data_IF_845548315768
#
_entry.id   IF_845548315768
#
_cell.length_a   1.000
_cell.length_b   1.000
_cell.length_c   1.000
_cell.angle_alpha   90.00
_cell.angle_beta   90.00
_cell.angle_gamma   90.00
#
_symmetry.space_group_name_H-M   'P 1'
#
loop_
_entity.id
_entity.type
_entity.pdbx_description
1 polymer ?
#
# COMPACT_ATOMS: atom_id res chain seq x y z
N UNK A 1 0.71 -44.76 -27.63
CA UNK A 1 1.46 -43.74 -28.22
C UNK A 1 0.64 -42.18 -27.62
N UNK A 2 -0.43 -42.02 -28.21
CA UNK A 2 -1.18 -40.85 -27.54
C UNK A 2 -1.06 -40.70 -26.01
N UNK A 3 -0.98 -41.43 -25.49
CA UNK A 3 -0.87 -41.35 -23.65
C UNK A 3 0.14 -41.01 -23.71
N UNK A 4 1.47 -41.33 -24.20
CA UNK A 4 2.63 -40.29 -23.77
C UNK A 4 2.95 -38.83 -24.78
N UNK A 5 1.98 -38.52 -25.51
CA UNK A 5 1.92 -36.94 -26.12
C UNK A 5 1.01 -36.66 -24.39
N UNK A 6 0.05 -36.90 -24.23
CA UNK A 6 -0.82 -36.70 -23.07
C UNK A 6 -0.16 -36.17 -21.75
N UNK A 7 0.60 -37.02 -21.74
CA UNK A 7 1.38 -37.13 -20.43
C UNK A 7 2.85 -36.26 -20.43
N UNK A 8 3.38 -35.78 -21.75
CA UNK A 8 3.75 -34.68 -21.35
C UNK A 8 3.36 -33.34 -21.96
N UNK A 9 2.49 -33.19 -21.93
CA UNK A 9 1.03 -32.01 -22.19
C UNK A 9 1.03 -31.55 -20.74
N UNK A 10 0.46 -32.83 -20.76
CA UNK A 10 -0.22 -32.60 -18.87
C UNK A 10 0.85 -31.87 -18.04
N UNK A 11 2.16 -32.90 -17.86
CA UNK A 11 3.45 -32.22 -16.86
C UNK A 11 3.64 -30.99 -17.59
N UNK A 12 3.66 -30.42 -18.67
CA UNK A 12 3.77 -29.09 -19.03
C UNK A 12 3.24 -28.53 -18.45
N UNK A 13 1.70 -28.70 -18.51
CA UNK A 13 0.57 -27.89 -18.31
C UNK A 13 0.68 -27.36 -16.58
N UNK A 14 1.13 -28.72 -15.97
CA UNK A 14 1.51 -28.63 -14.24
C UNK A 14 2.27 -27.51 -14.21
N UNK A 15 3.62 -28.27 -14.87
CA UNK A 15 4.71 -27.24 -14.69
C UNK A 15 4.68 -25.86 -14.49
N UNK A 16 3.41 -25.64 -15.59
CA UNK A 16 3.55 -23.95 -16.26
C UNK A 16 2.58 -23.22 -15.05
N UNK A 17 1.76 -24.34 -14.10
CA UNK A 17 0.47 -24.14 -13.49
C UNK A 17 1.44 -23.94 -11.62
N UNK A 18 1.98 -24.73 -11.47
CA UNK A 18 3.25 -24.69 -10.44
C UNK A 18 3.75 -23.25 -10.48
N UNK A 19 4.17 -22.96 -12.02
CA UNK A 19 5.34 -21.92 -12.24
C UNK A 19 4.84 -20.60 -11.56
N UNK A 20 3.63 -20.43 -12.60
CA UNK A 20 2.28 -19.01 -11.93
C UNK A 20 1.76 -19.15 -10.59
N UNK A 21 1.59 -20.24 -9.82
CA UNK A 21 1.22 -20.35 -8.59
C UNK A 21 2.62 -19.56 -7.80
N UNK A 22 3.40 -20.02 -8.47
CA UNK A 22 4.61 -20.07 -7.05
C UNK A 22 4.92 -18.16 -7.35
N UNK A 23 4.96 -17.72 -8.51
CA UNK A 23 5.28 -16.38 -8.91
C UNK A 23 3.96 -15.44 -8.22
N UNK A 24 2.89 -16.17 -8.32
CA UNK A 24 1.83 -15.55 -7.55
C UNK A 24 1.87 -15.34 -6.19
N UNK A 25 2.55 -15.85 -5.37
CA UNK A 25 2.56 -16.33 -3.98
C UNK A 25 3.86 -15.04 -4.07
N UNK A 26 4.53 -15.09 -4.64
CA UNK A 26 6.03 -14.61 -4.27
C UNK A 26 5.51 -12.95 -4.44
N UNK A 27 4.69 -12.76 -5.58
CA UNK A 27 4.34 -11.20 -5.67
C UNK A 27 3.42 -10.65 -4.76
N UNK A 28 2.45 -11.73 -4.10
CA UNK A 28 1.80 -11.24 -3.09
C UNK A 28 2.67 -11.46 -1.38
N UNK A 29 3.24 -12.54 -1.22
CA UNK A 29 4.16 -12.34 -0.12
C UNK A 29 5.09 -10.35 -0.15
N UNK A 30 5.41 -10.26 -1.65
CA UNK A 30 6.29 -9.05 -1.96
C UNK A 30 5.31 -7.81 -1.51
N UNK A 31 4.29 -7.92 -1.87
CA UNK A 31 3.07 -7.26 -1.91
C UNK A 31 2.76 -6.96 -0.42
N UNK A 32 2.21 -7.94 0.66
CA UNK A 32 2.28 -7.46 2.17
C UNK A 32 3.34 -7.09 2.97
N UNK A 33 4.49 -7.53 2.43
CA UNK A 33 5.43 -7.32 3.00
C UNK A 33 6.27 -5.50 2.70
N UNK A 34 6.07 -4.51 1.40
CA UNK A 34 5.54 -3.92 1.27
C UNK A 34 4.56 -2.87 1.49
N UNK A 35 3.16 -3.55 2.05
CA UNK A 35 2.22 -2.91 2.49
C UNK A 35 2.14 -2.36 4.44
N UNK A 36 2.83 -3.30 4.72
CA UNK A 36 2.87 -3.75 5.93
C UNK A 36 3.51 -2.22 6.86
N UNK A 37 3.44 -1.93 8.14
CA UNK A 37 4.01 -1.20 8.86
C UNK A 37 5.97 -0.85 8.81
N UNK A 38 5.98 0.46 8.46
CA UNK A 38 7.68 -0.03 8.76
C UNK A 38 8.24 -0.70 10.14
N UNK A 39 7.79 -0.03 11.28
CA UNK A 39 7.68 -0.64 12.47
C UNK A 39 6.32 -0.49 13.36
N UNK A 40 5.79 -1.79 13.02
CA UNK A 40 4.66 -2.16 14.24
C UNK A 40 4.64 -2.20 15.67
N UNK A 41 6.06 -1.94 16.40
CA UNK A 41 5.95 -1.07 17.46
C UNK A 41 6.27 -0.36 17.78
N UNK A 42 6.97 0.67 16.56
CA UNK A 42 6.80 2.35 16.73
C UNK A 42 5.28 3.20 17.04
N UNK A 43 5.62 3.67 18.16
CA UNK A 43 4.99 5.03 18.69
C UNK A 43 5.14 5.91 18.34
N UNK A 44 5.83 6.40 17.60
CA UNK A 44 6.08 7.31 16.95
C UNK A 44 5.13 8.40 16.14
N UNK A 45 4.48 9.11 16.28
CA UNK A 45 3.69 9.78 15.86
C UNK A 45 3.92 11.10 15.06
N UNK A 46 4.16 11.31 13.58
CA UNK A 46 4.55 12.35 12.24
C UNK A 46 3.65 12.55 12.02
N UNK A 47 3.65 14.34 12.16
CA UNK A 47 3.16 15.10 11.43
C UNK A 47 2.99 15.37 9.88
N UNK A 48 1.98 15.03 9.24
CA UNK A 48 2.33 15.39 7.77
C UNK A 48 1.36 16.32 7.24
N UNK A 49 1.77 17.26 6.88
CA UNK A 49 1.05 18.35 6.40
C UNK A 49 0.81 18.30 4.62
N UNK A 50 -0.25 17.62 3.97
CA UNK A 50 -0.68 18.19 2.54
C UNK A 50 -1.34 19.49 1.94
N UNK A 51 -0.56 20.12 0.98
CA UNK A 51 -1.25 21.29 0.62
C UNK A 51 -1.77 21.06 -0.57
N UNK A 52 -2.76 22.28 -0.84
CA UNK A 52 -3.80 21.91 -1.89
C UNK A 52 -2.88 21.67 -3.38
N UNK A 53 -3.38 20.87 -4.29
CA UNK A 53 -2.64 21.19 -5.43
C UNK A 53 -1.26 19.85 -5.38
N UNK A 54 -0.93 19.52 -4.16
CA UNK A 54 0.04 18.39 -4.18
C UNK A 54 -0.58 17.16 -4.73
N UNK A 55 0.65 17.15 -6.17
CA UNK A 55 0.16 15.64 -6.89
C UNK A 55 0.81 14.48 -5.81
N UNK A 56 0.43 13.39 -6.48
CA UNK A 56 0.14 12.07 -5.49
C UNK A 56 1.53 11.69 -5.60
N UNK A 57 2.48 11.68 -6.36
CA UNK A 57 3.88 11.23 -6.46
C UNK A 57 4.56 12.23 -5.15
N UNK A 58 4.09 13.51 -5.53
CA UNK A 58 4.93 14.74 -4.20
C UNK A 58 4.60 13.76 -2.93
N UNK A 59 3.16 13.67 -2.66
CA UNK A 59 2.92 12.70 -1.12
C UNK A 59 3.62 11.52 -0.98
N UNK A 60 3.64 10.84 -1.99
CA UNK A 60 4.29 9.53 -1.73
C UNK A 60 5.71 9.90 -1.09
N UNK A 61 6.33 10.47 -1.86
CA UNK A 61 7.70 11.37 -1.79
C UNK A 61 7.83 11.60 0.09
N UNK A 62 7.05 12.75 0.26
CA UNK A 62 6.63 12.95 1.31
C UNK A 62 6.54 12.05 2.79
N UNK A 63 5.72 10.91 2.24
CA UNK A 63 5.59 9.75 2.83
C UNK A 63 7.00 9.43 3.60
N UNK A 64 7.58 9.11 2.13
CA UNK A 64 8.87 7.98 1.65
C UNK A 64 9.80 8.43 3.30
N UNK A 65 9.95 9.98 3.07
CA UNK A 65 10.64 10.73 3.66
C UNK A 65 10.94 11.03 5.29
N UNK A 66 9.24 10.56 5.45
CA UNK A 66 9.10 10.64 7.17
C UNK A 66 9.28 9.11 7.57
N UNK A 67 9.47 8.20 6.66
CA UNK A 67 9.54 6.99 6.72
C UNK A 67 8.12 6.33 7.38
N UNK A 68 7.19 6.38 6.79
CA UNK A 68 5.73 6.21 6.92
C UNK A 68 5.39 5.16 6.31
N UNK A 69 6.13 4.85 5.00
CA UNK A 69 6.21 3.62 3.91
C UNK A 69 7.50 2.83 3.45
N UNK A 70 6.96 2.44 3.21
CA UNK A 70 8.22 1.00 2.37
C UNK A 70 8.75 1.58 0.80
N UNK A 71 7.34 1.94 0.43
CA UNK A 71 7.90 1.93 -1.34
C UNK A 71 6.62 3.37 -1.60
N UNK A 72 7.41 3.90 -2.18
CA UNK A 72 6.80 5.20 -2.96
C UNK A 72 5.99 4.35 -4.48
N UNK A 73 6.41 3.46 -4.83
CA UNK A 73 6.17 3.25 -5.97
C UNK A 73 4.71 2.15 -6.20
N UNK A 74 5.44 1.69 -4.86
CA UNK A 74 3.64 0.91 -4.95
C UNK A 74 2.57 2.12 -4.19
N UNK A 75 2.48 2.79 -2.99
CA UNK A 75 1.92 3.61 -2.86
C UNK A 75 1.09 3.98 -4.14
N UNK A 76 2.36 4.69 -4.93
CA UNK A 76 1.07 5.50 -6.33
C UNK A 76 0.11 4.57 -6.44
N UNK A 77 0.77 3.53 -7.11
CA UNK A 77 -0.14 2.14 -7.66
C UNK A 77 -0.98 2.21 -7.39
N UNK A 78 -1.33 1.81 -5.82
CA UNK A 78 -2.49 1.84 -5.03
C UNK A 78 -3.48 2.68 -5.42
N UNK A 79 -2.78 3.64 -5.20
CA UNK A 79 -3.76 5.16 -4.89
C UNK A 79 -4.40 4.73 -6.37
N UNK A 80 -3.73 4.81 -7.44
CA UNK A 80 -4.62 5.17 -8.52
C UNK A 80 -5.45 3.83 -8.96
N UNK A 81 -5.18 2.75 -8.12
CA UNK A 81 -5.90 1.69 -8.84
C UNK A 81 -7.32 1.58 -7.81
N UNK A 82 -7.11 1.93 -7.02
CA UNK A 82 -8.61 2.46 -6.00
C UNK A 82 -9.22 3.61 -6.41
N UNK A 83 -8.56 4.30 -7.25
CA UNK A 83 -9.15 5.88 -7.89
C UNK A 83 -9.58 6.77 -6.94
N UNK A 84 -8.73 6.52 -5.55
CA UNK A 84 -8.79 7.76 -4.06
C UNK A 84 -8.23 8.90 -4.81
N UNK A 85 -9.33 9.70 -4.05
CA UNK A 85 -8.68 11.43 -4.03
C UNK A 85 -7.75 11.70 -2.61
N UNK A 86 -6.38 11.84 -3.04
CA UNK A 86 -5.90 12.38 -1.46
C UNK A 86 -6.67 13.82 -0.82
N UNK A 87 -6.49 14.05 -0.21
CA UNK A 87 -6.75 15.01 0.61
C UNK A 87 -6.13 15.91 0.87
N UNK A 88 -5.97 16.98 0.97
CA UNK A 88 -5.25 18.18 1.53
C UNK A 88 -5.76 18.50 3.00
N UNK A 89 -4.38 18.25 3.89
CA UNK A 89 -5.24 18.33 5.17
C UNK A 89 -3.49 18.28 6.21
N UNK A 90 -3.75 18.50 7.60
CA UNK A 90 -2.56 17.95 8.46
C UNK A 90 -3.00 16.57 8.76
N UNK A 91 -2.25 15.58 8.77
CA UNK A 91 -2.22 14.22 9.19
C UNK A 91 -0.98 14.08 10.73
N UNK A 92 -1.76 13.15 11.27
CA UNK A 92 -1.07 12.98 12.08
C UNK A 92 -0.62 11.05 11.97
N UNK A 93 0.79 10.62 11.40
CA UNK A 93 0.27 9.32 10.87
C UNK A 93 1.43 8.35 11.99
N UNK A 94 1.14 7.50 11.95
CA UNK A 94 2.33 6.60 12.92
C UNK A 94 3.05 5.49 12.17
N UNK A 95 4.30 5.22 12.43
CA UNK A 95 4.88 4.61 11.65
C UNK A 95 4.84 2.80 11.66
N UNK A 96 3.29 2.88 13.01
CA UNK A 96 3.05 0.95 13.22
C UNK A 96 1.66 1.21 12.04
N UNK A 97 1.15 2.11 11.39
CA UNK A 97 0.67 2.26 10.13
C UNK A 97 0.97 0.98 9.49
N UNK A 98 -0.10 0.37 8.34
CA UNK A 98 0.44 -0.06 7.31
C UNK A 98 -0.10 0.75 6.29
N UNK A 99 0.61 0.73 5.08
CA UNK A 99 0.17 1.83 3.41
C UNK A 99 -1.30 1.81 3.68
N UNK A 100 -2.22 0.60 3.59
CA UNK A 100 -3.79 1.04 3.48
C UNK A 100 -4.27 1.54 4.60
N UNK A 101 -3.73 1.63 5.79
CA UNK A 101 -4.56 2.80 6.65
C UNK A 101 -3.65 3.77 6.30
N UNK A 102 -2.88 3.87 5.97
CA UNK A 102 -2.10 5.72 5.73
C UNK A 102 -3.24 6.29 4.32
N UNK A 103 -3.43 5.22 3.69
CA UNK A 103 -4.04 5.81 2.32
C UNK A 103 -5.28 5.77 2.80
N UNK A 104 -6.21 5.05 3.48
CA UNK A 104 -7.79 5.30 4.19
C UNK A 104 -7.82 6.38 4.67
N UNK A 105 -6.67 7.14 5.63
CA UNK A 105 -6.86 8.49 6.44
C UNK A 105 -6.63 9.61 5.54
N UNK A 106 -5.45 9.23 4.07
CA UNK A 106 -5.55 10.53 3.15
C UNK A 106 -6.48 10.36 2.38
N UNK A 107 -7.33 9.66 2.01
CA UNK A 107 -8.52 9.46 1.38
C UNK A 107 -9.72 9.71 2.01
N UNK A 108 -9.79 10.24 3.26
CA UNK A 108 -11.03 10.33 4.12
C UNK A 108 -11.08 11.04 4.94
N UNK A 109 -10.53 12.37 4.48
CA UNK A 109 -10.24 13.35 5.46
C UNK A 109 -11.24 13.54 6.77
N UNK A 110 -12.39 13.20 6.90
CA UNK A 110 -12.97 13.24 7.76
C UNK A 110 -12.34 12.52 8.90
N UNK A 111 -11.95 11.15 8.90
CA UNK A 111 -11.38 9.98 9.40
C UNK A 111 -10.53 10.76 10.58
N UNK A 112 -9.87 11.99 10.38
CA UNK A 112 -9.02 12.54 11.16
C UNK A 112 -8.60 13.92 10.48
N UNK A 113 -9.65 14.29 11.54
CA UNK A 113 -9.73 16.38 11.45
C UNK A 113 -9.52 16.52 12.72
N UNK A 114 -8.38 17.78 13.32
CA UNK A 114 -8.03 18.08 13.85
C UNK A 114 -9.36 18.91 14.47
N UNK A 115 -10.04 19.53 13.57
CA UNK A 115 -11.67 20.18 13.91
C UNK A 115 -12.39 19.77 14.66
N UNK A 116 -12.30 18.33 14.40
CA UNK A 116 -13.51 17.42 15.23
C UNK A 116 -13.00 17.35 16.83
N UNK A 117 -11.22 17.38 16.65
CA UNK A 117 -11.39 17.19 17.84
C UNK A 117 -11.22 18.56 19.19
N UNK A 118 -11.18 19.37 17.81
CA UNK A 118 -11.72 21.03 19.18
C UNK A 118 -12.82 20.95 19.28
N UNK A 119 -13.60 20.54 18.29
CA UNK A 119 -15.58 20.81 18.68
C UNK A 119 -15.40 19.54 19.83
N UNK A 120 -14.88 19.00 20.20
CA UNK A 120 -15.24 18.18 21.48
C UNK A 120 -14.80 19.20 22.39
N UNK A 121 -14.01 20.07 22.57
CA UNK A 121 -13.91 21.22 23.64
C UNK A 121 -15.15 21.74 24.46
#
# INVERSE_FOLDING_TARGET
MAKRRLKKKVKVLIICLVTIGLLLIGISSLYLFLVSPIDKKSNVTVTLTIEKGTSRKLIASKLKKANLIKSELLFNVISRVNNRSLKAATYQLQRNMSMNEILDILTDGSRYDPDIIRITF
#
